data_IF_769738716155
#
_entry.id   IF_769738716155
#
_cell.length_a   1.000
_cell.length_b   1.000
_cell.length_c   1.000
_cell.angle_alpha   90.00
_cell.angle_beta   90.00
_cell.angle_gamma   90.00
#
_symmetry.space_group_name_H-M   'P 1'
#
loop_
_entity.id
_entity.type
_entity.pdbx_description
1 polymer ?
#
# COMPACT_ATOMS: atom_id res chain seq x y z
N UNK A 1 16.31 7.15 -7.68
CA UNK A 1 14.31 6.86 -7.48
C UNK A 1 13.63 7.88 -7.62
N UNK A 2 12.80 7.88 -7.81
CA UNK A 2 12.06 9.36 -6.85
C UNK A 2 11.09 9.32 -6.31
N UNK A 3 11.66 9.96 -5.26
CA UNK A 3 10.53 9.94 -3.94
C UNK A 3 9.31 10.77 -4.89
N UNK A 4 7.90 10.84 -4.50
CA UNK A 4 6.41 11.39 -5.36
C UNK A 4 6.05 11.36 -3.86
N UNK A 5 5.12 12.97 -3.79
CA UNK A 5 4.16 13.24 -2.48
C UNK A 5 3.41 12.73 -2.81
N UNK A 6 2.77 12.31 -1.17
CA UNK A 6 1.40 11.67 -1.46
C UNK A 6 0.09 11.87 -2.26
N UNK A 7 0.00 13.37 -2.61
CA UNK A 7 -0.97 13.59 -3.79
C UNK A 7 -0.75 13.01 -5.21
N UNK A 8 0.65 12.61 -5.27
CA UNK A 8 0.57 12.47 -6.66
C UNK A 8 -0.41 10.36 -6.89
N UNK A 9 -1.12 9.99 -8.15
CA UNK A 9 -1.86 9.06 -7.68
C UNK A 9 -0.42 7.94 -7.84
N UNK A 10 -0.95 6.61 -6.94
CA UNK A 10 -0.43 5.50 -6.88
C UNK A 10 -0.66 4.94 -8.29
N UNK A 11 0.00 3.66 -9.00
CA UNK A 11 -0.04 3.26 -10.27
C UNK A 11 -1.83 2.79 -10.71
N UNK A 12 -2.04 2.84 -11.40
CA UNK A 12 -3.47 2.47 -12.00
C UNK A 12 -3.82 1.07 -11.20
N UNK A 13 -3.02 0.34 -11.95
CA UNK A 13 -3.05 -1.66 -10.94
C UNK A 13 -3.47 -1.55 -9.93
N UNK A 14 -2.86 -0.47 -8.74
CA UNK A 14 -3.32 -0.69 -7.51
C UNK A 14 -4.44 0.22 -7.11
N UNK A 15 -5.26 0.90 -8.13
CA UNK A 15 -6.35 1.69 -7.63
C UNK A 15 -7.93 0.70 -7.40
N UNK A 16 -8.73 1.33 -6.55
CA UNK A 16 -10.05 0.71 -6.17
C UNK A 16 -10.28 0.26 -5.02
N UNK A 17 -11.36 -0.48 -5.08
CA UNK A 17 -11.42 -1.38 -3.57
C UNK A 17 -10.92 -2.61 -4.41
N UNK A 18 -10.27 -3.22 -2.48
CA UNK A 18 -9.90 -4.33 -2.31
C UNK A 18 -10.54 -5.43 -1.49
N UNK A 19 -10.48 -6.77 -1.42
CA UNK A 19 -10.87 -7.43 0.12
C UNK A 19 -9.72 -8.11 0.39
N UNK A 20 -9.50 -8.77 1.61
CA UNK A 20 -8.77 -9.62 2.34
C UNK A 20 -8.71 -11.04 1.22
N UNK A 21 -7.81 -11.76 1.10
CA UNK A 21 -8.07 -12.77 -0.21
C UNK A 21 -8.73 -13.92 1.01
N UNK A 22 -7.77 -13.95 2.66
CA UNK A 22 -8.42 -14.94 3.55
C UNK A 22 -9.35 -14.46 4.35
N UNK A 23 -9.61 -13.07 3.99
CA UNK A 23 -10.41 -12.33 5.30
C UNK A 23 -11.51 -11.00 4.54
N UNK A 24 -12.35 -11.07 3.91
CA UNK A 24 -13.36 -10.58 3.35
C UNK A 24 -13.33 -9.19 3.77
N UNK A 25 -13.37 -9.06 5.74
CA UNK A 25 -13.36 -7.77 6.35
C UNK A 25 -12.53 -7.06 6.57
N UNK A 26 -11.33 -7.60 5.64
CA UNK A 26 -10.20 -7.10 5.73
C UNK A 26 -10.20 -6.44 4.40
N UNK A 27 -10.41 -4.73 4.22
CA UNK A 27 -10.61 -4.11 3.31
C UNK A 27 -9.20 -3.13 3.01
N UNK A 28 -9.04 -2.88 1.73
CA UNK A 28 -8.12 -1.88 1.28
C UNK A 28 -8.67 -0.78 0.13
N UNK A 29 -8.75 0.29 -0.08
CA UNK A 29 -9.24 1.13 -0.84
C UNK A 29 -8.06 2.05 -1.56
N UNK A 30 -7.50 2.12 -2.43
CA UNK A 30 -6.66 2.83 -3.10
C UNK A 30 -7.30 4.27 -4.09
N UNK A 31 -7.35 5.37 -3.58
CA UNK A 31 -8.36 6.30 -4.38
C UNK A 31 -7.00 7.46 -5.05
N UNK A 32 -6.46 8.00 -5.69
CA UNK A 32 -5.42 8.17 -6.32
C UNK A 32 -4.07 8.16 -5.38
N UNK A 33 -3.51 9.44 -4.43
CA UNK A 33 -2.72 8.52 -3.60
C UNK A 33 -3.25 8.83 -2.16
N UNK A 34 -4.72 8.31 -2.17
CA UNK A 34 -4.98 8.39 -0.32
C UNK A 34 -5.24 6.76 -0.83
N UNK A 35 -4.58 6.06 0.76
CA UNK A 35 -5.29 4.93 1.36
C UNK A 35 -5.64 4.37 1.91
N UNK A 36 -6.85 4.33 2.10
CA UNK A 36 -7.66 3.74 3.65
C UNK A 36 -7.47 1.91 3.68
N UNK A 37 -6.77 1.54 4.79
CA UNK A 37 -6.95 -0.33 5.37
C UNK A 37 -7.42 -0.12 6.58
N UNK A 38 -8.05 -1.12 6.59
CA UNK A 38 -8.89 -1.39 7.59
C UNK A 38 -9.59 -0.50 8.50
N UNK A 39 -10.39 0.38 7.37
CA UNK A 39 -10.91 1.23 7.79
C UNK A 39 -10.32 2.94 8.08
N UNK A 40 -8.61 2.66 8.50
CA UNK A 40 -8.11 3.68 8.78
C UNK A 40 -7.07 4.05 7.37
N UNK A 41 -7.21 5.62 7.08
CA UNK A 41 -6.38 6.66 6.28
C UNK A 41 -4.78 6.08 6.22
N UNK A 42 -4.35 5.60 5.92
CA UNK A 42 -2.72 5.89 6.10
C UNK A 42 -1.89 7.14 5.77
N UNK A 43 -1.08 7.14 6.65
CA UNK A 43 -0.77 8.70 7.23
C UNK A 43 0.66 8.79 6.78
N UNK A 44 1.22 8.89 5.35
CA UNK A 44 2.32 8.66 5.26
C UNK A 44 2.46 10.46 4.49
N UNK A 45 3.72 10.17 4.12
CA UNK A 45 3.72 11.87 3.08
C UNK A 45 4.66 11.67 2.09
N UNK A 46 4.86 10.68 2.06
CA UNK A 46 5.84 9.97 0.43
C UNK A 46 5.86 8.56 0.12
N UNK A 47 5.88 8.52 -1.37
CA UNK A 47 5.98 7.23 -1.52
C UNK A 47 6.95 7.02 -2.84
N UNK A 48 7.54 5.59 -2.92
CA UNK A 48 8.82 5.42 -3.84
C UNK A 48 7.72 4.52 -4.98
N UNK A 49 7.98 4.51 -5.40
CA UNK A 49 7.80 3.62 -7.09
C UNK A 49 8.88 2.79 -7.38
N UNK A 50 8.96 1.60 -7.61
CA UNK A 50 10.06 0.44 -7.75
C UNK A 50 8.99 -0.58 -8.86
N UNK A 51 9.48 -0.53 -10.26
CA UNK A 51 8.79 -1.49 -11.18
C UNK A 51 10.47 -2.39 -11.41
N UNK A 52 10.78 -3.36 -11.26
CA UNK A 52 11.82 -4.69 -11.20
C UNK A 52 11.20 -6.03 -11.15
N UNK A 53 11.89 -6.26 -12.26
CA UNK A 53 11.63 -8.02 -12.23
C UNK A 53 10.57 -8.26 -12.15
N UNK A 54 9.75 -7.51 -13.55
CA UNK A 54 8.20 -8.08 -12.95
C UNK A 54 6.91 -7.55 -12.03
N UNK A 55 7.72 -7.17 -10.64
CA UNK A 55 6.79 -6.76 -9.98
C UNK A 55 7.34 -5.18 -9.79
N UNK A 56 5.84 -4.77 -8.99
CA UNK A 56 5.38 -3.43 -8.88
C UNK A 56 5.38 -3.05 -7.46
N UNK A 57 6.57 -2.45 -6.94
CA UNK A 57 6.51 -1.86 -5.68
C UNK A 57 6.16 -0.20 -5.41
N UNK A 58 5.62 -0.04 -4.33
CA UNK A 58 5.23 1.17 -3.45
C UNK A 58 5.95 1.07 -2.00
N UNK A 59 6.85 1.98 -1.76
CA UNK A 59 6.88 1.88 -0.13
C UNK A 59 6.25 3.21 0.23
N UNK A 60 6.36 3.08 1.47
CA UNK A 60 5.65 4.38 1.91
C UNK A 60 6.37 4.60 2.78
N UNK A 61 6.78 6.45 3.23
CA UNK A 61 7.61 6.60 4.09
C UNK A 61 7.22 8.22 4.87
N UNK A 62 7.48 8.92 5.70
CA UNK A 62 7.17 10.00 6.64
C UNK A 62 8.85 10.87 6.33
N UNK A 63 8.44 11.86 6.26
CA UNK A 63 9.75 13.00 6.11
C UNK A 63 10.67 13.34 7.42
N UNK A 64 9.07 12.65 8.67
CA UNK A 64 9.88 13.16 10.29
C UNK A 64 10.48 12.04 10.48
N UNK A 65 11.98 11.73 10.97
CA UNK A 65 12.60 10.65 11.46
C UNK A 65 12.14 10.27 12.71
N UNK A 66 11.85 11.10 13.60
CA UNK A 66 10.79 10.71 14.64
C UNK A 66 9.68 10.01 14.78
N UNK A 67 9.27 10.29 13.74
CA UNK A 67 7.51 9.35 13.34
C UNK A 67 7.92 8.00 12.82
N UNK A 68 8.62 7.55 12.28
CA UNK A 68 9.37 6.33 11.46
C UNK A 68 8.69 4.89 12.34
N UNK A 69 9.05 4.95 13.41
CA UNK A 69 8.89 3.74 14.14
C UNK A 69 7.96 3.44 14.35
N UNK A 70 6.96 4.78 14.79
CA UNK A 70 5.33 4.53 14.90
C UNK A 70 4.69 4.34 14.03
N UNK A 71 5.52 5.09 12.25
CA UNK A 71 4.50 4.79 11.62
C UNK A 71 4.90 3.34 11.14
N UNK A 72 5.75 2.80 11.09
CA UNK A 72 6.09 1.46 10.90
C UNK A 72 5.10 0.42 11.21
N UNK A 73 4.89 0.59 12.56
CA UNK A 73 3.98 -0.43 13.76
C UNK A 73 2.49 0.02 13.43
N UNK A 74 2.41 1.29 13.54
CA UNK A 74 0.72 1.55 13.26
C UNK A 74 0.12 1.54 11.90
N UNK A 75 0.84 1.65 10.39
CA UNK A 75 0.56 1.91 9.51
C UNK A 75 1.08 1.03 8.33
N UNK A 76 0.63 0.09 7.34
CA UNK A 76 1.13 -0.33 5.98
C UNK A 76 2.23 0.43 5.65
N UNK A 77 3.59 0.07 5.18
CA UNK A 77 4.66 0.68 4.73
C UNK A 77 5.28 0.31 3.56
N UNK A 78 4.77 -0.99 2.83
CA UNK A 78 4.60 -1.22 1.59
C UNK A 78 3.23 -1.91 0.90
N UNK A 79 2.92 -1.67 -0.57
CA UNK A 79 1.96 -2.46 -1.45
C UNK A 79 3.24 -2.85 -2.55
N UNK A 80 2.46 -4.34 -3.36
CA UNK A 80 3.68 -4.97 -4.16
C UNK A 80 2.75 -5.56 -4.88
N UNK A 81 2.62 -5.29 -6.02
CA UNK A 81 1.98 -6.42 -6.93
C UNK A 81 3.31 -7.36 -7.78
N UNK A 82 3.25 -8.69 -7.24
CA UNK A 82 4.01 -9.54 -7.91
C UNK A 82 4.22 -10.26 -9.19
N UNK A 83 5.51 -10.41 -9.70
CA UNK A 83 5.19 -11.03 -11.11
C UNK A 83 4.15 -12.04 -11.60
N UNK A 84 3.00 -12.40 -10.94
CA UNK A 84 2.50 -13.22 -10.73
C UNK A 84 1.21 -12.77 -10.78
N UNK A 85 0.75 -11.18 -10.49
CA UNK A 85 0.16 -10.58 -10.30
C UNK A 85 -0.94 -10.29 -9.01
N UNK A 86 -0.38 -11.29 -8.47
CA UNK A 86 -0.79 -11.29 -6.37
C UNK A 86 -0.61 -9.85 -5.95
N UNK A 87 -1.66 -9.20 -5.32
CA UNK A 87 -1.64 -7.72 -4.65
C UNK A 87 -1.51 -7.94 -3.01
N UNK A 88 -0.39 -7.40 -2.66
CA UNK A 88 0.20 -8.22 -1.54
C UNK A 88 0.30 -6.56 -0.59
N UNK A 89 0.37 -6.30 0.26
CA UNK A 89 0.72 -4.83 1.65
C UNK A 89 0.53 -5.16 3.05
N UNK A 90 1.92 -4.80 3.48
CA UNK A 90 2.27 -5.15 4.69
C UNK A 90 3.18 -3.75 5.27
N UNK A 91 3.68 -4.49 6.49
CA UNK A 91 4.48 -3.20 7.42
C UNK A 91 5.02 -4.52 8.31
N UNK A 92 6.03 -4.24 9.73
CA UNK A 92 6.30 -4.77 10.10
C UNK A 92 5.95 -5.90 11.28
N UNK A 93 4.76 -6.00 10.89
CA UNK A 93 3.54 -6.49 11.92
C UNK A 93 2.50 -7.86 11.14
N UNK A 94 2.76 -7.67 9.89
CA UNK A 94 1.56 -8.23 9.54
C UNK A 94 1.88 -8.04 7.60
N UNK A 95 1.66 -9.29 6.32
CA UNK A 95 1.91 -9.44 5.64
C UNK A 95 0.12 -9.73 4.96
N UNK A 96 -0.53 -8.73 4.08
CA UNK A 96 -1.72 -9.57 3.70
C UNK A 96 -1.99 -10.02 2.14
N UNK A 97 -2.01 -10.42 1.50
CA UNK A 97 -2.92 -10.54 -0.21
C UNK A 97 -4.35 -9.88 0.10
N UNK A 98 -4.68 -9.22 -1.21
CA UNK A 98 -5.92 -8.78 -1.67
C UNK A 98 -6.17 -8.76 -2.71
N UNK A 99 -7.53 -9.55 -2.83
CA UNK A 99 -8.22 -9.65 -4.40
C UNK A 99 -8.97 -8.64 -4.35
N UNK A 100 -9.73 -8.40 -6.02
CA UNK A 100 -10.71 -7.62 -6.57
C UNK A 100 -11.87 -8.17 -6.15
N UNK A 101 -13.02 -7.57 -5.29
CA UNK A 101 -14.12 -8.01 -5.11
C UNK A 101 -14.80 -8.77 -6.05
N UNK A 102 -15.63 -10.00 -6.23
CA UNK A 102 -16.47 -10.78 -6.89
C UNK A 102 -17.59 -9.74 -6.97
N UNK A 103 -18.08 -9.91 -8.16
CA UNK A 103 -19.42 -9.19 -8.63
C UNK A 103 -20.84 -9.85 -7.62
#
# INVERSE_FOLDING_TARGET
>A
MNRLGRDEPLPPQMQGRWIGADDPLSELVVNGGTITCFGSVVNYDHKVIIEKDGALTVGLGVDDDSRIDDFQRENITGLVITPDGRFVVYNVRFGLEFVRPTP
#
